data_IF_104902157264
#
_entry.id   IF_104902157264
#
_cell.length_a   1.000
_cell.length_b   1.000
_cell.length_c   1.000
_cell.angle_alpha   90.00
_cell.angle_beta   90.00
_cell.angle_gamma   90.00
#
_symmetry.space_group_name_H-M   'P 1'
#
loop_
_entity.id
_entity.type
_entity.pdbx_description
1 polymer ?
#
# COMPACT_ATOMS: atom_id res chain seq x y z
N UNK A 1 -15.74 7.24 -5.71
CA UNK A 1 -14.81 6.47 -5.07
C UNK A 1 -13.89 5.78 -6.10
N UNK A 2 -14.72 4.46 -7.07
CA UNK A 2 -14.53 3.64 -7.56
C UNK A 2 -13.98 3.93 -8.89
N UNK A 3 -14.64 5.06 -9.96
CA UNK A 3 -13.88 5.67 -11.02
C UNK A 3 -13.04 6.14 -10.35
N UNK A 4 -12.73 6.80 -9.19
CA UNK A 4 -10.98 7.36 -9.23
C UNK A 4 -9.79 6.63 -9.03
N UNK A 5 -10.25 5.48 -8.40
CA UNK A 5 -9.83 4.18 -7.91
C UNK A 5 -8.86 3.38 -9.36
N UNK A 6 -10.29 3.44 -9.97
CA UNK A 6 -9.72 3.01 -11.77
C UNK A 6 -8.82 4.12 -12.45
N UNK A 7 -9.25 5.12 -12.27
CA UNK A 7 -8.16 6.47 -12.89
C UNK A 7 -7.17 6.32 -12.35
N UNK A 8 -6.73 6.17 -11.38
CA UNK A 8 -5.27 6.14 -10.61
C UNK A 8 -4.75 4.81 -10.62
N UNK A 9 -5.35 3.58 -11.08
CA UNK A 9 -4.92 2.21 -11.87
C UNK A 9 -4.56 2.57 -13.17
N UNK A 10 -4.77 3.43 -13.88
CA UNK A 10 -4.67 3.58 -15.44
C UNK A 10 -3.41 4.64 -15.48
N UNK A 11 -3.57 5.85 -14.34
CA UNK A 11 -2.84 6.88 -14.54
C UNK A 11 -1.67 6.83 -13.63
N UNK A 12 -2.21 5.97 -12.98
CA UNK A 12 -0.66 6.27 -11.59
C UNK A 12 -1.06 7.23 -10.47
N UNK A 13 -0.25 7.59 -9.50
CA UNK A 13 -0.21 8.57 -8.48
C UNK A 13 0.07 10.27 -9.33
N UNK A 14 -0.76 11.20 -8.61
CA UNK A 14 -0.81 12.16 -9.29
C UNK A 14 0.36 12.67 -9.09
N UNK A 15 1.47 13.56 -9.55
CA UNK A 15 2.62 13.85 -9.59
C UNK A 15 2.92 15.54 -9.51
N UNK A 16 2.81 16.27 -8.29
CA UNK A 16 3.42 16.27 -7.58
C UNK A 16 2.31 15.14 -6.55
N UNK A 17 2.43 14.08 -5.55
CA UNK A 17 1.76 13.19 -5.08
C UNK A 17 1.00 14.59 -3.95
N UNK A 18 -0.67 13.94 -3.87
CA UNK A 18 -1.02 15.07 -2.23
C UNK A 18 -0.41 15.17 -1.17
N UNK A 19 -0.48 16.33 -0.19
CA UNK A 19 0.15 16.42 0.90
C UNK A 19 -0.85 16.84 1.75
N UNK A 20 -1.72 17.07 1.44
CA UNK A 20 -2.61 17.69 2.14
C UNK A 20 -4.06 16.95 1.89
N UNK A 21 -4.87 16.62 3.55
CA UNK A 21 -6.19 15.76 2.96
C UNK A 21 -7.27 17.14 2.71
N UNK A 22 -8.04 16.97 1.56
CA UNK A 22 -9.23 17.76 1.20
C UNK A 22 -10.36 17.56 1.56
N UNK A 23 -11.01 17.86 2.92
CA UNK A 23 -12.29 17.25 3.31
C UNK A 23 -13.27 17.93 2.78
N UNK A 24 -13.35 18.18 1.45
CA UNK A 24 -14.83 18.26 0.36
C UNK A 24 -14.48 17.13 -0.48
N UNK A 25 -13.28 16.93 -0.92
CA UNK A 25 -13.24 15.48 -1.82
C UNK A 25 -13.76 14.01 -0.74
N UNK A 26 -12.91 14.37 0.68
CA UNK A 26 -13.47 13.17 1.83
C UNK A 26 -12.40 12.17 0.77
N UNK A 27 -11.21 12.20 0.10
CA UNK A 27 -10.54 11.30 -0.85
C UNK A 27 -9.25 11.57 -0.74
N UNK A 28 -7.96 10.91 -0.56
CA UNK A 28 -6.42 11.26 -0.98
C UNK A 28 -6.19 10.08 -0.76
N UNK A 29 -5.54 9.85 -2.42
CA UNK A 29 -4.65 8.73 -2.86
C UNK A 29 -3.30 8.93 -2.06
N UNK A 30 -2.84 7.68 -1.64
CA UNK A 30 -1.54 7.53 -0.41
C UNK A 30 -0.60 6.38 -1.02
N UNK A 31 -0.96 5.63 -2.06
CA UNK A 31 -0.46 5.09 -3.26
C UNK A 31 -1.14 4.05 -4.00
N UNK A 32 -0.62 3.71 -5.13
CA UNK A 32 -0.69 2.58 -6.34
C UNK A 32 0.70 1.55 -6.65
N UNK A 33 0.22 -0.01 -6.90
CA UNK A 33 1.28 -0.75 -7.11
C UNK A 33 0.32 -1.44 -7.93
N UNK A 34 1.52 -2.18 -9.04
CA UNK A 34 0.53 -2.97 -9.54
C UNK A 34 1.98 -3.88 -10.15
N UNK A 35 1.65 -5.30 -10.09
CA UNK A 35 2.48 -6.44 -10.47
C UNK A 35 1.71 -7.22 -11.47
N UNK A 36 1.72 -6.53 -13.11
CA UNK A 36 1.07 -7.43 -13.89
C UNK A 36 -0.33 -7.71 -14.33
N UNK A 37 -1.07 -8.78 -14.08
CA UNK A 37 -2.37 -8.34 -13.78
C UNK A 37 -3.25 -7.69 -12.59
N UNK A 38 -2.24 -7.33 -11.61
CA UNK A 38 -3.28 -7.68 -10.60
C UNK A 38 -2.77 -5.74 -10.06
N UNK A 39 -2.99 -5.59 -9.40
CA UNK A 39 -3.36 -3.83 -9.12
C UNK A 39 -3.66 -3.38 -7.56
N UNK A 40 -3.32 -2.34 -6.77
CA UNK A 40 -3.85 -2.27 -5.30
C UNK A 40 -3.92 -0.90 -5.25
N UNK A 41 -4.84 0.19 -5.12
CA UNK A 41 -5.20 1.45 -4.38
C UNK A 41 -5.11 1.59 -2.58
N UNK A 42 -4.27 2.13 -2.20
CA UNK A 42 -4.78 2.74 -0.79
C UNK A 42 -4.43 4.10 -0.70
N UNK A 43 -5.54 4.62 0.00
CA UNK A 43 -5.79 5.98 0.16
C UNK A 43 -6.39 6.76 1.68
N UNK A 44 -6.33 7.35 1.90
CA UNK A 44 -7.42 8.11 3.32
C UNK A 44 -8.66 8.56 2.98
N UNK A 45 -9.66 8.34 4.04
CA UNK A 45 -10.90 8.54 3.80
C UNK A 45 -11.02 9.25 5.25
N UNK A 46 -12.28 9.61 5.24
CA UNK A 46 -13.04 9.54 6.68
C UNK A 46 -13.74 8.25 7.03
N UNK A 47 -13.30 8.07 8.52
CA UNK A 47 -13.56 6.81 9.16
C UNK A 47 -15.09 6.69 8.86
N UNK A 48 -15.41 5.64 8.30
CA UNK A 48 -17.38 5.39 8.66
C UNK A 48 -17.74 5.06 10.00
N UNK A 49 -16.95 5.27 11.17
CA UNK A 49 -17.48 4.61 12.61
C UNK A 49 -16.94 6.00 12.97
N UNK A 50 -16.19 6.93 13.20
CA UNK A 50 -15.78 8.24 13.28
C UNK A 50 -15.71 9.20 12.66
N UNK A 51 -16.71 10.31 12.19
CA UNK A 51 -16.49 10.91 11.37
C UNK A 51 -15.14 12.01 11.43
N UNK A 52 -14.67 11.87 12.77
CA UNK A 52 -13.72 13.36 13.32
C UNK A 52 -12.48 12.49 13.08
N UNK A 53 -12.58 11.06 13.20
CA UNK A 53 -11.27 10.00 12.23
C UNK A 53 -11.07 10.05 11.12
N UNK A 54 -9.33 9.72 10.80
CA UNK A 54 -8.92 9.52 9.38
C UNK A 54 -9.05 7.73 9.38
N UNK A 55 -8.94 7.23 7.92
CA UNK A 55 -9.15 5.89 8.11
C UNK A 55 -8.02 5.85 6.38
N UNK A 56 -7.56 4.60 6.57
CA UNK A 56 -6.93 4.14 5.54
C UNK A 56 -7.51 3.00 4.84
N UNK A 57 -7.43 2.79 3.87
CA UNK A 57 -7.73 1.83 2.80
C UNK A 57 -7.07 1.43 1.95
N UNK A 58 -6.97 0.01 2.01
CA UNK A 58 -6.36 -0.60 0.58
C UNK A 58 -7.62 -1.75 -0.42
N UNK A 59 -7.98 -1.10 -1.13
CA UNK A 59 -8.62 -1.75 -2.43
C UNK A 59 -7.84 -2.75 -3.50
N UNK A 60 -8.30 -3.93 -3.12
CA UNK A 60 -7.19 -4.50 -4.80
C UNK A 60 -7.77 -5.09 -6.04
N UNK A 61 -7.34 -5.06 -6.97
CA UNK A 61 -8.10 -5.17 -8.38
C UNK A 61 -7.60 -5.99 -9.37
N UNK A 62 -8.07 -6.77 -9.79
CA UNK A 62 -7.31 -7.65 -10.81
C UNK A 62 -7.93 -7.24 -12.55
N UNK A 63 -7.39 -7.64 -13.29
CA UNK A 63 -7.27 -7.12 -15.20
C UNK A 63 -7.81 -8.47 -15.58
N UNK A 64 -9.03 -8.91 -15.91
CA UNK A 64 -9.39 -9.29 -16.99
C UNK A 64 -10.01 -9.05 -17.93
N UNK A 65 -9.47 -9.41 -18.90
CA UNK A 65 -10.14 -8.90 -20.44
C UNK A 65 -10.06 -7.54 -20.73
N UNK A 66 -8.99 -7.11 -20.17
CA UNK A 66 -8.59 -5.54 -20.28
C UNK A 66 -9.09 -4.82 -19.14
N UNK A 67 -10.05 -5.39 -18.47
CA UNK A 67 -10.76 -4.32 -17.46
C UNK A 67 -10.48 -4.57 -15.58
N UNK A 68 -10.53 -3.66 -15.29
CA UNK A 68 -10.25 -3.50 -13.70
C UNK A 68 -11.16 -4.25 -12.98
N UNK A 69 -11.27 -5.08 -12.25
CA UNK A 69 -12.40 -5.79 -11.71
C UNK A 69 -12.01 -5.74 -10.06
N UNK A 70 -12.47 -5.38 -9.07
CA UNK A 70 -12.37 -4.74 -7.62
C UNK A 70 -12.22 -6.37 -6.93
N UNK A 71 -11.33 -7.04 -6.48
CA UNK A 71 -11.49 -7.78 -5.25
C UNK A 71 -11.85 -7.73 -3.95
N UNK A 72 -11.95 -6.29 -3.65
CA UNK A 72 -12.32 -6.20 -2.79
C UNK A 72 -10.55 -5.42 -1.90
N UNK A 73 -11.17 -5.06 -0.21
CA UNK A 73 -9.71 -4.57 0.80
C UNK A 73 -9.52 -4.81 1.79
N UNK A 74 -9.32 -3.76 2.48
CA UNK A 74 -9.36 -3.81 3.87
C UNK A 74 -8.28 -2.64 4.57
N UNK A 75 -9.58 -2.08 5.72
CA UNK A 75 -8.22 -0.66 6.12
C UNK A 75 -8.35 -0.86 7.53
N UNK A 76 -7.81 0.11 8.11
CA UNK A 76 -7.56 0.57 9.61
C UNK A 76 -7.48 1.56 10.02
N UNK A 77 -7.93 2.27 11.26
CA UNK A 77 -7.64 3.77 11.92
C UNK A 77 -6.12 4.10 11.31
N UNK A 78 -6.35 5.72 11.27
CA UNK A 78 -5.36 6.24 10.27
C UNK A 78 -4.27 6.55 11.69
N UNK A 79 -3.28 6.82 11.86
CA UNK A 79 -2.69 7.65 13.00
C UNK A 79 -3.16 9.19 12.98
N UNK A 80 -2.65 9.81 13.99
CA UNK A 80 -3.16 11.42 14.32
C UNK A 80 -2.13 11.91 13.32
N UNK A 81 -1.37 12.15 13.04
CA UNK A 81 -0.48 12.80 11.54
C UNK A 81 -0.31 11.84 10.60
N UNK A 82 -0.99 11.21 9.88
CA UNK A 82 -0.88 10.32 8.52
C UNK A 82 -0.22 10.49 7.19
N UNK A 83 -0.30 12.07 7.13
CA UNK A 83 0.59 12.36 6.11
C UNK A 83 2.14 13.08 6.46
N UNK A 84 2.62 13.11 8.08
CA UNK A 84 3.99 13.44 8.25
C UNK A 84 4.73 12.59 7.90
N UNK A 85 5.94 12.51 7.08
CA UNK A 85 7.09 11.70 6.76
C UNK A 85 7.86 12.04 8.26
N UNK A 86 8.04 10.77 9.11
CA UNK A 86 8.56 10.40 9.93
C UNK A 86 10.36 9.96 9.85
N UNK A 87 11.12 10.13 10.10
CA UNK A 87 12.39 9.42 10.65
C UNK A 87 12.35 8.29 10.71
N UNK A 88 13.58 7.54 10.56
CA UNK A 88 13.92 6.00 11.10
C UNK A 88 13.92 5.77 12.62
N UNK A 89 14.28 6.55 13.33
CA UNK A 89 13.89 5.95 14.97
C UNK A 89 12.59 6.45 14.77
N UNK A 90 11.78 7.09 14.75
CA UNK A 90 10.43 7.72 15.08
C UNK A 90 9.70 6.76 14.76
N UNK A 91 10.09 5.85 13.38
CA UNK A 91 8.93 4.67 12.84
C UNK A 91 9.52 3.62 13.47
N UNK A 92 10.41 3.18 14.13
CA UNK A 92 11.03 1.95 14.44
C UNK A 92 11.82 1.10 13.43
N UNK A 93 12.09 1.76 12.19
CA UNK A 93 12.69 1.18 11.38
C UNK A 93 12.78 2.35 9.72
N UNK A 94 13.39 1.67 8.26
CA UNK A 94 13.47 2.27 7.28
C UNK A 94 12.54 2.00 6.11
N UNK A 95 11.91 0.78 7.01
CA UNK A 95 10.57 0.30 6.29
C UNK A 95 9.70 -0.38 7.25
N UNK A 96 8.81 -0.03 7.57
CA UNK A 96 8.01 -0.33 8.69
C UNK A 96 6.03 -0.92 7.86
N UNK A 97 6.00 -2.00 8.05
CA UNK A 97 4.42 -2.70 7.85
C UNK A 97 3.31 -2.47 8.67
N UNK A 98 2.62 -1.58 8.46
CA UNK A 98 1.17 -1.54 9.12
C UNK A 98 0.02 -2.20 8.67
N UNK A 99 0.04 -2.76 7.40
CA UNK A 99 -1.02 -3.55 7.29
C UNK A 99 -0.76 -4.58 6.24
N UNK A 100 -1.25 -5.43 6.43
CA UNK A 100 -1.49 -6.55 5.04
C UNK A 100 -3.17 -7.08 4.93
N UNK A 101 -3.24 -7.47 3.49
CA UNK A 101 -4.66 -8.07 3.31
C UNK A 101 -4.30 -9.22 2.01
N UNK A 102 -4.98 -9.83 1.81
CA UNK A 102 -5.32 -11.31 1.25
C UNK A 102 -6.84 -10.97 0.33
N UNK A 103 -6.68 -11.08 -0.76
CA UNK A 103 -8.05 -11.12 -1.40
C UNK A 103 -8.03 -12.14 -2.80
N UNK A 104 -9.07 -12.68 -2.61
CA UNK A 104 -9.35 -14.12 -4.00
C UNK A 104 -9.20 -13.68 -5.79
N UNK A 105 -8.88 -14.01 -6.20
CA UNK A 105 -8.55 -13.39 -7.45
C UNK A 105 -9.75 -14.11 -8.39
N UNK A 106 -10.81 -15.76 -7.87
CA UNK A 106 -11.53 -16.58 -8.46
C UNK A 106 -12.86 -16.38 -7.61
N UNK A 107 -13.38 -15.73 -6.47
CA UNK A 107 -14.30 -16.04 -5.82
C UNK A 107 -15.39 -16.37 -6.62
N UNK A 108 -16.01 -16.20 -7.66
CA UNK A 108 -17.18 -17.02 -8.60
C UNK A 108 -16.91 -18.25 -9.15
N UNK A 109 -15.67 -18.98 -8.82
CA UNK A 109 -15.32 -20.45 -9.60
C UNK A 109 -16.30 -21.26 -8.27
N UNK A 110 -17.09 -22.31 -9.04
CA UNK A 110 -18.00 -23.40 -8.00
C UNK A 110 -16.68 -24.47 -7.31
N UNK A 111 -15.53 -24.60 -8.23
CA UNK A 111 -14.55 -25.49 -7.68
C UNK A 111 -13.77 -24.83 -6.97
N UNK A 112 -12.58 -25.37 -6.09
CA UNK A 112 -11.52 -24.68 -4.80
C UNK A 112 -10.41 -24.88 -5.68
N UNK A 113 -10.28 -25.77 -6.68
CA UNK A 113 -9.16 -26.32 -7.19
C UNK A 113 -8.25 -24.75 -7.76
N UNK A 114 -7.46 -24.38 -7.06
CA UNK A 114 -6.26 -23.35 -7.74
C UNK A 114 -6.85 -21.98 -7.47
N UNK A 115 -7.21 -21.57 -6.20
CA UNK A 115 -7.91 -20.03 -5.60
C UNK A 115 -6.19 -19.14 -5.62
N UNK A 116 -6.23 -18.31 -6.34
CA UNK A 116 -4.97 -17.67 -6.90
C UNK A 116 -5.35 -16.32 -5.89
N UNK A 117 -4.34 -16.34 -4.90
CA UNK A 117 -4.41 -15.11 -3.82
C UNK A 117 -3.80 -13.88 -4.54
N UNK A 118 -4.55 -13.05 -4.74
CA UNK A 118 -3.87 -11.37 -4.71
C UNK A 118 -3.08 -10.92 -3.38
N UNK A 119 -2.18 -10.99 -2.79
CA UNK A 119 -1.81 -10.79 -1.91
C UNK A 119 -1.36 -8.94 -1.70
N UNK A 120 -1.47 -8.13 -0.83
CA UNK A 120 -1.00 -6.64 -0.45
C UNK A 120 -0.59 -6.40 0.74
N UNK A 121 0.58 -5.66 0.82
CA UNK A 121 0.98 -4.81 1.93
C UNK A 121 1.09 -3.37 1.93
N UNK A 122 0.79 -2.80 3.17
CA UNK A 122 0.87 -0.99 3.34
C UNK A 122 2.14 -0.92 4.13
N UNK A 123 3.29 -0.02 3.82
CA UNK A 123 4.53 0.52 4.42
C UNK A 123 4.61 1.70 4.58
N UNK A 124 4.88 2.37 5.67
CA UNK A 124 5.54 3.32 6.12
C UNK A 124 7.12 3.32 5.86
N UNK A 125 7.80 4.29 4.76
CA UNK A 125 9.07 4.57 4.58
C UNK A 125 9.63 5.74 5.33
N UNK A 126 10.86 5.75 5.87
CA UNK A 126 11.48 6.87 6.43
C UNK A 126 11.81 7.78 5.76
N UNK A 127 12.25 9.00 6.00
CA UNK A 127 12.87 10.16 5.43
C UNK A 127 13.85 9.97 5.09
N UNK A 128 14.70 9.36 5.56
CA UNK A 128 16.05 8.68 5.14
C UNK A 128 15.99 8.05 3.63
N UNK A 129 14.73 7.03 3.86
CA UNK A 129 15.27 6.68 2.33
C UNK A 129 14.35 7.35 0.93
N UNK A 130 15.43 7.33 0.15
CA UNK A 130 15.56 8.08 -1.53
C UNK A 130 14.80 7.25 -2.09
N UNK A 131 15.05 5.73 -2.45
CA UNK A 131 14.62 5.25 -3.38
C UNK A 131 14.17 3.85 -2.37
N UNK A 132 12.98 3.20 -3.18
CA UNK A 132 12.45 2.20 -2.87
C UNK A 132 12.32 0.72 -4.23
N UNK A 133 12.89 -0.30 -3.95
CA UNK A 133 13.00 -1.54 -4.88
C UNK A 133 12.39 -2.69 -4.27
N UNK A 134 11.66 -3.00 -5.02
CA UNK A 134 10.36 -4.07 -4.80
C UNK A 134 11.15 -5.48 -5.93
N UNK A 135 11.41 -6.39 -5.27
CA UNK A 135 12.24 -7.57 -6.22
C UNK A 135 13.50 -6.68 -7.42
N UNK A 136 13.12 -6.56 -8.10
CA UNK A 136 13.70 -5.93 -9.25
C UNK A 136 12.67 -4.46 -9.98
N UNK A 137 11.26 -4.03 -9.42
CA UNK A 137 10.88 -3.05 -9.24
C UNK A 137 10.88 -2.00 -8.76
N UNK A 138 11.39 -0.84 -9.31
CA UNK A 138 11.92 0.56 -8.60
C UNK A 138 10.44 1.54 -8.54
N UNK A 139 10.37 1.87 -7.27
CA UNK A 139 9.04 2.30 -6.93
C UNK A 139 9.32 4.21 -6.37
N UNK A 140 8.62 4.76 -6.71
CA UNK A 140 8.75 6.34 -6.48
C UNK A 140 8.25 6.44 -4.87
N UNK A 141 8.67 7.44 -3.84
CA UNK A 141 7.61 7.43 -2.42
C UNK A 141 7.44 8.72 -2.34
N UNK A 142 6.20 8.65 -2.28
CA UNK A 142 5.59 9.72 -2.22
C UNK A 142 5.98 10.84 -0.88
N UNK A 143 5.67 11.83 -0.91
CA UNK A 143 6.16 12.69 -0.08
C UNK A 143 5.92 12.47 1.31
N UNK A 144 4.65 11.73 1.59
CA UNK A 144 3.93 11.16 2.82
C UNK A 144 4.55 10.01 3.47
N UNK A 145 5.53 9.07 2.63
CA UNK A 145 6.39 8.32 2.60
C UNK A 145 5.30 6.83 2.96
N UNK A 146 3.95 7.07 2.12
CA UNK A 146 2.99 5.73 2.23
C UNK A 146 3.08 5.28 1.16
N UNK A 147 3.66 3.38 0.90
CA UNK A 147 3.98 2.82 -0.02
C UNK A 147 2.71 1.58 -0.28
N UNK A 148 2.29 0.95 -0.96
CA UNK A 148 1.22 -0.16 -1.05
C UNK A 148 2.10 -1.08 -2.21
N UNK A 149 2.44 -2.51 -1.63
CA UNK A 149 2.57 -3.06 -2.67
C UNK A 149 1.72 -4.34 -3.17
N UNK A 150 1.48 -4.68 -4.30
CA UNK A 150 0.48 -5.74 -4.56
C UNK A 150 1.40 -7.35 -5.50
N UNK A 151 0.77 -8.67 -4.82
CA UNK A 151 1.72 -9.51 -5.38
C UNK A 151 0.56 -10.46 -5.83
N UNK A 152 0.71 -11.40 -6.78
CA UNK A 152 0.15 -12.75 -7.14
C UNK A 152 0.82 -13.99 -7.32
N UNK A 153 1.76 -13.79 -6.48
CA UNK A 153 2.86 -14.92 -6.97
C UNK A 153 2.80 -15.69 -5.48
N UNK A 154 3.20 -17.17 -5.60
CA UNK A 154 3.05 -17.90 -4.43
C UNK A 154 3.68 -17.01 -2.78
N UNK A 155 4.92 -16.74 -3.72
CA UNK A 155 6.58 -16.20 -2.61
C UNK A 155 6.09 -14.56 -2.33
N UNK A 156 5.96 -13.91 -1.86
CA UNK A 156 5.87 -12.42 -0.95
C UNK A 156 7.37 -11.81 -1.38
N UNK A 157 7.65 -10.97 -2.14
CA UNK A 157 8.37 -9.82 -2.51
C UNK A 157 9.21 -9.60 -1.25
N UNK A 158 10.86 -9.14 -1.78
CA UNK A 158 11.13 -8.55 -0.74
C UNK A 158 11.58 -6.81 -0.65
N UNK A 159 11.56 -6.32 -0.36
CA UNK A 159 11.72 -4.63 0.01
C UNK A 159 12.67 -3.58 0.36
N UNK A 160 13.56 -3.69 -0.33
CA UNK A 160 14.51 -2.28 0.04
C UNK A 160 14.71 -1.05 0.07
N UNK A 161 15.12 -0.66 1.18
CA UNK A 161 14.95 0.87 1.31
C UNK A 161 16.16 1.01 0.88
N UNK A 162 16.48 2.36 0.09
CA UNK A 162 17.99 2.71 -0.13
C UNK A 162 17.75 4.07 -0.39
N UNK A 163 19.29 4.61 0.08
CA UNK A 163 19.54 5.84 0.15
C UNK A 163 20.12 6.32 -0.95
N UNK A 164 20.31 7.67 -1.25
CA UNK A 164 20.50 8.59 -2.27
C UNK A 164 21.47 7.78 -2.96
N UNK A 165 22.60 7.80 -2.57
CA UNK A 165 23.65 6.95 -3.32
C UNK A 165 23.33 5.36 -3.59
N UNK A 166 21.92 4.91 -3.71
CA UNK A 166 21.54 3.50 -3.89
C UNK A 166 22.16 2.80 -2.77
N UNK A 167 22.78 2.99 -1.94
CA UNK A 167 23.46 1.88 -0.92
C UNK A 167 21.90 1.58 0.24
N UNK A 168 22.18 0.17 0.39
CA UNK A 168 20.53 -0.54 1.68
C UNK A 168 20.38 -0.47 2.67
N UNK A 169 20.00 0.75 3.03
CA UNK A 169 20.19 1.01 4.57
C UNK A 169 18.87 0.07 5.21
N UNK A 170 17.57 -0.77 4.91
CA UNK A 170 17.04 -2.13 4.85
C UNK A 170 16.56 -2.60 4.15
N UNK A 171 16.20 -3.66 4.67
CA UNK A 171 15.62 -5.15 3.87
C UNK A 171 14.35 -5.45 4.49
N UNK A 172 13.11 -5.77 3.80
CA UNK A 172 11.93 -6.80 4.74
C UNK A 172 11.07 -7.46 3.73
N UNK A 173 11.64 -8.44 4.11
CA UNK A 173 10.68 -9.46 3.64
C UNK A 173 8.89 -9.56 3.76
N UNK A 174 8.19 -9.90 2.92
CA UNK A 174 6.88 -9.39 3.09
C UNK A 174 6.04 -11.00 3.49
N UNK A 175 6.65 -12.09 3.07
CA UNK A 175 6.26 -13.08 3.64
C UNK A 175 6.34 -13.61 5.15
N UNK A 176 7.21 -12.94 5.67
CA UNK A 176 7.36 -13.42 6.92
C UNK A 176 6.36 -12.83 7.96
N UNK A 177 5.60 -13.09 8.51
CA UNK A 177 4.76 -12.66 9.76
C UNK A 177 5.32 -11.62 10.26
N UNK A 178 5.11 -10.05 10.64
CA UNK A 178 5.79 -9.55 11.30
C UNK A 178 5.49 -10.34 12.51
N UNK A 179 6.47 -10.22 13.94
CA UNK A 179 6.12 -10.23 15.50
C UNK A 179 5.24 -9.59 16.01
N UNK A 180 4.39 -9.89 17.09
CA UNK A 180 4.05 -9.12 17.34
C UNK A 180 4.54 -7.52 18.00
N UNK A 181 4.09 -6.53 17.36
CA UNK A 181 4.43 -5.15 17.97
C UNK A 181 4.98 -5.19 19.04
N UNK A 182 6.00 -4.55 20.01
CA UNK A 182 6.47 -4.55 20.84
C UNK A 182 5.31 -3.05 21.19
N UNK A 183 4.75 -3.06 22.14
CA UNK A 183 3.55 -1.96 22.68
C UNK A 183 5.17 -1.33 23.48
N UNK A 184 5.74 -0.32 23.59
CA UNK A 184 6.25 0.76 24.52
C UNK A 184 5.10 1.14 25.14
N UNK A 185 4.98 1.04 26.11
CA UNK A 185 4.19 1.49 27.43
C UNK A 185 5.13 2.85 28.15
#
# INVERSE_FOLDING_TARGET
MHEELLRLLREGMPDPAPTVFDESLGFMPLGVDQDGEVGVVTFLSRSPFDPASLFIEGTTFHRRNGEWMELGGGGGSAPEEPLARRTAGELGGHLVRYGTSKSVRNADRLLPWGAKWVSQARLRVSAETTHMRVGRRAMEIPAHGHVVIVWGARRAPIVEALAEDGSTLASLDLGHAVGPLRSTA
#
